data_IF_458459585493
#
_entry.id   IF_458459585493
#
_cell.length_a   1.000
_cell.length_b   1.000
_cell.length_c   1.000
_cell.angle_alpha   90.00
_cell.angle_beta   90.00
_cell.angle_gamma   90.00
#
_symmetry.space_group_name_H-M   'P 1'
#
loop_
_entity.id
_entity.type
_entity.pdbx_description
1 polymer ?
#
# COMPACT_ATOMS: atom_id res chain seq x y z
N UNK A 1 -54.49 -42.54 -8.76
CA UNK A 1 -52.93 -42.42 -8.71
C UNK A 1 -51.87 -41.98 -9.62
N UNK A 2 -50.91 -41.55 -9.19
CA UNK A 2 -50.18 -40.94 -9.94
C UNK A 2 -49.27 -41.72 -9.88
N UNK A 3 -48.60 -41.51 -10.97
CA UNK A 3 -46.81 -41.58 -11.24
C UNK A 3 -46.19 -40.91 -11.92
N UNK A 4 -45.07 -39.78 -10.91
CA UNK A 4 -43.93 -39.97 -10.82
C UNK A 4 -42.95 -38.91 -12.25
N UNK A 5 -42.16 -38.32 -11.55
CA UNK A 5 -41.30 -37.55 -12.72
C UNK A 5 -40.10 -37.98 -13.15
N UNK A 6 -40.20 -37.14 -14.29
CA UNK A 6 -38.64 -37.32 -14.98
C UNK A 6 -38.24 -36.53 -15.41
N UNK A 7 -36.98 -35.15 -14.95
CA UNK A 7 -35.77 -35.94 -15.69
C UNK A 7 -35.85 -35.56 -16.80
N UNK A 8 -34.96 -34.20 -16.19
CA UNK A 8 -33.60 -33.84 -17.40
C UNK A 8 -34.14 -34.25 -18.82
N UNK A 9 -34.12 -32.79 -19.33
CA UNK A 9 -34.07 -32.57 -21.09
C UNK A 9 -33.00 -31.89 -21.46
N UNK A 10 -31.64 -31.90 -20.86
CA UNK A 10 -30.44 -31.19 -21.45
C UNK A 10 -30.59 -31.31 -23.21
N UNK A 11 -30.15 -30.04 -23.94
CA UNK A 11 -29.89 -30.20 -25.24
C UNK A 11 -29.82 -30.57 -26.39
N UNK A 12 -30.61 -29.42 -27.17
CA UNK A 12 -30.65 -29.41 -28.50
C UNK A 12 -31.13 -28.28 -28.97
N UNK A 13 -30.61 -27.17 -29.30
CA UNK A 13 -30.47 -26.09 -30.08
C UNK A 13 -29.35 -25.28 -30.05
N UNK A 14 -28.12 -25.69 -30.49
CA UNK A 14 -27.25 -24.87 -30.81
C UNK A 14 -27.60 -24.65 -31.99
N UNK A 15 -28.27 -22.84 -32.03
CA UNK A 15 -28.51 -22.89 -33.39
C UNK A 15 -26.84 -21.94 -33.39
N UNK A 16 -26.44 -21.88 -34.42
CA UNK A 16 -24.81 -20.93 -34.88
C UNK A 16 -25.40 -19.76 -34.56
N UNK A 17 -26.94 -18.83 -34.57
CA UNK A 17 -26.79 -17.76 -34.21
C UNK A 17 -26.96 -17.16 -33.13
N UNK A 18 -27.34 -18.27 -32.33
CA UNK A 18 -27.70 -17.72 -31.06
C UNK A 18 -25.68 -17.92 -30.23
N UNK A 19 -25.28 -18.70 -30.58
CA UNK A 19 -23.88 -18.93 -30.53
C UNK A 19 -22.66 -17.43 -30.92
N UNK A 20 -23.16 -17.21 -32.08
CA UNK A 20 -22.64 -16.03 -32.80
C UNK A 20 -22.83 -14.71 -31.54
N UNK A 21 -24.36 -14.79 -31.62
CA UNK A 21 -25.01 -13.20 -30.71
C UNK A 21 -24.49 -13.58 -29.07
N UNK A 22 -23.72 -14.65 -28.45
CA UNK A 22 -23.26 -14.72 -27.51
C UNK A 22 -21.92 -13.75 -27.14
N UNK A 23 -20.94 -14.97 -28.47
CA UNK A 23 -19.68 -14.36 -29.09
C UNK A 23 -19.73 -12.40 -29.16
N UNK A 24 -20.60 -11.93 -29.80
CA UNK A 24 -20.81 -10.71 -30.31
C UNK A 24 -21.13 -9.94 -28.76
N UNK A 25 -22.07 -10.47 -28.18
CA UNK A 25 -21.97 -9.92 -26.93
C UNK A 25 -20.88 -9.93 -25.88
N UNK A 26 -20.06 -10.57 -26.07
CA UNK A 26 -19.02 -11.34 -25.00
C UNK A 26 -17.74 -10.39 -25.83
N UNK A 27 -17.44 -10.31 -26.96
CA UNK A 27 -16.84 -8.97 -27.56
C UNK A 27 -16.82 -7.81 -27.50
N UNK A 28 -18.41 -7.18 -27.18
CA UNK A 28 -18.67 -6.15 -27.12
C UNK A 28 -18.35 -5.85 -25.48
N UNK A 29 -18.91 -7.13 -24.77
CA UNK A 29 -18.21 -6.53 -23.61
C UNK A 29 -16.84 -6.51 -23.27
N UNK A 30 -15.77 -7.39 -23.66
CA UNK A 30 -14.75 -7.48 -23.67
C UNK A 30 -13.97 -6.00 -23.84
N UNK A 31 -14.56 -5.35 -25.14
CA UNK A 31 -14.35 -3.89 -25.90
C UNK A 31 -14.86 -2.63 -24.85
N UNK A 32 -15.70 -3.46 -23.83
CA UNK A 32 -16.52 -2.33 -23.40
C UNK A 32 -15.94 -2.78 -21.88
N UNK A 33 -15.22 -3.38 -21.71
CA UNK A 33 -13.94 -3.83 -20.27
C UNK A 33 -12.52 -3.04 -20.37
N UNK A 34 -12.21 -2.99 -21.82
CA UNK A 34 -10.90 -2.82 -22.51
C UNK A 34 -11.11 -1.02 -22.78
N UNK A 35 -11.84 -0.14 -22.06
CA UNK A 35 -11.54 1.23 -22.12
C UNK A 35 -10.80 1.25 -20.58
N UNK A 36 -11.34 0.89 -20.02
CA UNK A 36 -10.45 0.98 -18.48
C UNK A 36 -10.64 0.24 -17.73
N UNK A 37 -10.19 -1.52 -17.79
CA UNK A 37 -10.06 -2.55 -17.46
C UNK A 37 -9.03 -2.75 -16.37
N UNK A 38 -7.84 -1.88 -16.66
CA UNK A 38 -6.43 -2.07 -16.47
C UNK A 38 -5.93 -0.83 -14.90
N UNK A 39 -6.22 0.03 -14.69
CA UNK A 39 -6.32 0.55 -13.57
C UNK A 39 -6.08 -0.35 -12.28
N UNK A 40 -5.99 -1.11 -11.84
CA UNK A 40 -6.04 -2.49 -11.16
C UNK A 40 -4.90 -3.59 -11.42
N UNK A 41 -5.37 -3.75 -12.69
CA UNK A 41 -4.51 -4.95 -13.10
C UNK A 41 -3.26 -4.56 -14.20
N UNK A 42 -2.63 -3.12 -14.74
CA UNK A 42 -2.06 -2.57 -15.09
C UNK A 42 -0.48 -2.53 -14.49
N UNK A 43 -0.51 -2.54 -13.16
CA UNK A 43 0.75 -2.40 -12.27
C UNK A 43 1.63 -4.00 -12.36
N UNK A 44 2.08 -4.36 -13.17
CA UNK A 44 2.92 -5.32 -12.82
C UNK A 44 3.68 -5.97 -11.32
N UNK A 45 4.03 -6.84 -11.10
CA UNK A 45 4.17 -7.45 -10.03
C UNK A 45 5.43 -6.63 -9.74
N UNK A 46 6.30 -6.37 -10.95
CA UNK A 46 7.44 -5.51 -10.24
C UNK A 46 7.25 -4.31 -9.86
N UNK A 47 6.06 -3.45 -10.12
CA UNK A 47 6.07 -2.01 -10.25
C UNK A 47 5.16 -2.22 -8.87
N UNK A 48 4.33 -2.71 -8.43
CA UNK A 48 4.02 -3.18 -6.94
C UNK A 48 5.05 -3.09 -5.71
N UNK A 49 5.66 -4.17 -6.25
CA UNK A 49 6.76 -4.36 -5.25
C UNK A 49 7.88 -3.02 -5.49
N UNK A 50 8.04 -2.82 -5.78
CA UNK A 50 8.78 -1.13 -6.23
C UNK A 50 8.23 -0.13 -5.47
N UNK A 51 7.16 -0.18 -5.33
CA UNK A 51 5.82 0.93 -4.68
C UNK A 51 5.89 0.81 -3.12
N UNK A 52 5.77 -0.42 -3.10
CA UNK A 52 5.77 -1.51 -1.69
C UNK A 52 7.28 -1.10 -1.09
N UNK A 53 8.30 -0.85 -2.29
CA UNK A 53 9.81 -1.27 -1.36
C UNK A 53 9.99 0.70 -1.18
N UNK A 54 9.08 1.55 -2.18
CA UNK A 54 9.78 2.80 -2.11
C UNK A 54 8.58 3.52 -0.62
N UNK A 55 7.42 2.26 -0.35
CA UNK A 55 6.53 2.82 0.48
C UNK A 55 7.10 2.73 2.02
N UNK A 56 8.01 1.41 2.07
CA UNK A 56 8.24 0.76 3.44
C UNK A 56 9.84 1.75 3.60
N UNK A 57 10.29 2.03 2.77
CA UNK A 57 11.83 3.21 3.08
C UNK A 57 11.09 4.40 2.81
N UNK A 58 10.21 5.12 3.01
CA UNK A 58 9.72 6.22 3.18
C UNK A 58 9.28 6.50 4.70
N UNK A 59 8.72 5.32 4.98
CA UNK A 59 8.11 5.12 6.04
C UNK A 59 9.00 4.62 7.16
N UNK A 60 10.28 4.11 6.89
CA UNK A 60 11.67 3.71 7.67
C UNK A 60 11.73 5.24 7.84
N UNK A 61 12.14 5.82 6.96
CA UNK A 61 12.54 7.44 7.37
C UNK A 61 11.91 8.28 8.43
N UNK A 62 10.42 8.46 8.23
CA UNK A 62 9.45 8.70 8.58
C UNK A 62 9.67 8.18 10.16
N UNK A 63 9.54 6.76 10.06
CA UNK A 63 9.88 6.60 11.86
C UNK A 63 11.15 7.01 12.45
N UNK A 64 12.05 6.92 11.82
CA UNK A 64 13.60 6.76 12.51
C UNK A 64 13.61 8.66 12.78
N UNK A 65 12.64 9.60 11.62
CA UNK A 65 12.60 10.96 12.34
C UNK A 65 11.79 11.14 13.50
N UNK A 66 10.67 10.29 13.96
CA UNK A 66 9.51 10.45 15.11
C UNK A 66 10.43 9.88 16.43
N UNK A 67 10.60 8.82 16.00
CA UNK A 67 11.53 8.11 17.09
C UNK A 67 12.69 9.26 17.80
N UNK A 68 13.86 9.71 16.99
CA UNK A 68 14.47 10.89 17.53
C UNK A 68 13.78 11.59 18.77
N UNK A 69 12.79 11.91 17.96
CA UNK A 69 11.91 12.96 18.61
C UNK A 69 11.31 12.86 19.90
N UNK A 70 10.80 11.74 19.79
CA UNK A 70 10.17 11.12 21.11
C UNK A 70 10.87 10.85 21.55
N UNK A 71 12.31 9.76 21.48
CA UNK A 71 13.34 9.53 22.88
C UNK A 71 13.91 10.95 22.98
N UNK A 72 13.87 12.08 22.46
CA UNK A 72 14.76 13.56 23.00
C UNK A 72 13.20 14.23 24.00
N UNK A 73 11.82 14.03 23.36
CA UNK A 73 11.42 14.45 24.43
C UNK A 73 10.96 13.55 25.54
N UNK A 74 10.65 12.39 25.86
CA UNK A 74 10.52 12.07 26.60
C UNK A 74 11.71 11.85 27.83
N UNK A 75 13.09 11.53 27.00
CA UNK A 75 14.32 12.14 28.02
C UNK A 75 14.49 13.42 28.60
N UNK A 76 13.79 14.69 27.86
CA UNK A 76 13.88 15.93 28.18
C UNK A 76 12.78 16.19 29.60
N UNK A 77 11.62 15.75 29.08
CA UNK A 77 10.61 15.50 30.24
C UNK A 77 10.70 14.79 31.33
N UNK A 78 11.48 13.32 31.37
CA UNK A 78 12.01 12.91 32.72
C UNK A 78 13.09 13.61 33.60
N UNK A 79 13.99 14.72 32.53
CA UNK A 79 14.76 15.31 33.42
C UNK A 79 14.18 16.39 34.00
N UNK A 80 12.84 16.65 33.16
CA UNK A 80 12.91 18.25 33.67
C UNK A 80 11.85 17.75 35.11
N UNK A 81 10.88 16.74 35.37
CA UNK A 81 10.51 15.92 36.78
C UNK A 81 11.29 15.79 37.82
N UNK A 82 12.66 15.23 36.96
CA UNK A 82 13.65 14.97 38.33
C UNK A 82 14.42 15.90 38.78
N UNK A 83 14.66 17.23 37.92
CA UNK A 83 15.22 18.51 38.61
C UNK A 83 14.30 19.92 38.72
N UNK A 84 13.39 19.34 38.85
CA UNK A 84 12.21 20.29 39.08
C UNK A 84 11.90 21.96 38.03
N UNK A 85 12.73 21.41 36.51
CA UNK A 85 12.66 22.29 35.65
C UNK A 85 12.11 22.15 34.63
N UNK A 86 11.77 23.25 33.48
CA UNK A 86 11.16 22.72 32.22
C UNK A 86 11.64 23.23 31.08
N UNK A 87 13.09 23.70 30.95
CA UNK A 87 13.59 23.72 30.01
C UNK A 87 14.55 22.66 29.20
N UNK A 88 14.93 21.47 29.75
CA UNK A 88 15.16 20.26 29.36
C UNK A 88 14.46 19.76 28.41
N UNK A 89 13.23 19.73 28.60
CA UNK A 89 12.07 19.23 27.34
C UNK A 89 12.71 19.94 25.92
N UNK A 90 12.74 21.31 26.10
CA UNK A 90 12.93 21.88 24.59
C UNK A 90 14.13 21.93 24.37
N UNK A 91 15.08 21.87 25.20
CA UNK A 91 16.41 21.65 24.57
C UNK A 91 16.64 20.20 23.94
N UNK A 92 16.17 19.17 24.75
CA UNK A 92 16.08 17.79 24.15
C UNK A 92 15.33 17.87 23.03
N UNK A 93 14.18 18.48 22.89
CA UNK A 93 13.25 18.34 21.76
C UNK A 93 14.12 18.82 20.63
N UNK A 94 14.54 19.87 20.61
CA UNK A 94 15.92 20.31 19.56
C UNK A 94 16.78 19.14 19.13
N UNK A 95 17.13 18.81 20.39
CA UNK A 95 18.63 17.89 20.10
C UNK A 95 17.73 16.51 19.12
N UNK A 96 16.88 16.05 19.89
CA UNK A 96 16.19 14.66 19.53
C UNK A 96 15.74 15.02 17.80
N UNK A 97 15.07 16.02 17.67
CA UNK A 97 15.40 16.72 15.99
C UNK A 97 16.23 16.89 15.24
N UNK A 98 17.28 17.41 15.35
CA UNK A 98 19.21 17.10 15.32
C UNK A 98 19.44 15.90 14.81
N UNK A 99 19.27 14.88 15.87
CA UNK A 99 19.90 13.68 16.10
C UNK A 99 18.82 12.79 14.87
N UNK A 100 17.68 12.76 14.48
CA UNK A 100 16.67 12.49 13.73
C UNK A 100 17.36 12.89 12.38
N UNK A 101 17.37 14.67 12.19
CA UNK A 101 17.80 14.74 10.85
C UNK A 101 19.57 14.16 10.22
N UNK A 102 20.18 14.23 11.52
CA UNK A 102 21.60 12.96 11.41
C UNK A 102 21.80 11.77 10.92
N UNK A 103 20.41 11.37 11.61
CA UNK A 103 20.47 9.79 10.64
C UNK A 103 19.87 9.48 9.44
N UNK A 104 19.03 10.65 9.35
CA UNK A 104 18.36 10.58 7.61
C UNK A 104 19.38 11.16 6.59
N UNK A 105 20.09 11.95 7.46
CA UNK A 105 21.49 13.15 6.01
C UNK A 105 22.46 11.70 6.25
N UNK A 106 22.85 10.90 7.35
CA UNK A 106 23.57 9.75 7.27
C UNK A 106 23.37 8.59 6.58
N UNK A 107 22.03 8.40 6.52
CA UNK A 107 21.74 7.48 5.46
C UNK A 107 21.43 8.16 3.57
N UNK A 108 21.25 9.04 3.81
CA UNK A 108 21.42 9.48 2.38
C UNK A 108 22.97 9.48 1.68
N UNK A 109 24.01 10.07 2.53
CA UNK A 109 25.25 9.72 2.15
C UNK A 109 25.53 8.38 1.86
N UNK A 110 25.48 7.45 2.79
CA UNK A 110 25.78 6.31 2.25
C UNK A 110 24.77 5.72 0.87
N UNK A 111 24.22 6.68 0.29
CA UNK A 111 23.43 5.91 -1.09
C UNK A 111 24.03 6.60 -2.17
N UNK A 112 24.82 7.99 -1.84
CA UNK A 112 25.63 8.66 -2.60
C UNK A 112 27.47 7.89 -3.11
N UNK A 113 27.60 7.24 -2.03
CA UNK A 113 29.19 7.00 -2.19
C UNK A 113 29.54 5.82 -2.84
N UNK A 114 28.24 5.47 -3.99
CA UNK A 114 28.38 4.01 -4.40
C UNK A 114 27.94 4.15 -5.68
#
# INVERSE_FOLDING_TARGET
>A
MNPSGDGDQGDRKSSPETSESLRERLRELERKLDPEGNKREGMSDEELEKRSSMLGRAFKISTEMVAGVFVGGFIGWALDQWLDTRFFIVVFLFLGIAAGFLNVIREAQRMGDK
#
